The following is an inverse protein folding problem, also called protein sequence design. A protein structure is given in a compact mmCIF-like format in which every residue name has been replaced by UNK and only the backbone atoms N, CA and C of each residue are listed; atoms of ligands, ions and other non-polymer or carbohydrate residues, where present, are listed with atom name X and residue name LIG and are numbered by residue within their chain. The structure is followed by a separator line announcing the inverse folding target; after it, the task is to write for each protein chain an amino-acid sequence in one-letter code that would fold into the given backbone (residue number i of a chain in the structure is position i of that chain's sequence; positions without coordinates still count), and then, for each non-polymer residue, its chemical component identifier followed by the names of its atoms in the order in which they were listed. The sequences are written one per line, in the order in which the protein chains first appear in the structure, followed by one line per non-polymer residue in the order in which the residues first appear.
data_IF_276707885788
#
_entry.id   IF_276707885788
#
_cell.length_a   1.000
_cell.length_b   1.000
_cell.length_c   1.000
_cell.angle_alpha   90.00
_cell.angle_beta   90.00
_cell.angle_gamma   90.00
#
_symmetry.space_group_name_H-M   'P 1'
#
loop_
_entity.id
_entity.type
_entity.pdbx_description
1 polymer ?
#
# COMPACT_ATOMS: atom_id res chain seq x y z
N UNK A 1 -87.24 4.62 -34.87
CA UNK A 1 -87.10 4.14 -33.87
C UNK A 1 -85.58 3.30 -33.87
N UNK A 2 -84.66 4.21 -33.09
CA UNK A 2 -83.55 3.36 -33.02
C UNK A 2 -83.32 2.48 -32.22
N UNK A 3 -83.00 1.47 -32.19
CA UNK A 3 -82.27 0.40 -31.05
C UNK A 3 -81.11 0.94 -30.64
N UNK A 4 -80.43 0.89 -29.42
CA UNK A 4 -79.40 1.10 -28.72
C UNK A 4 -79.34 -0.12 -28.25
N UNK A 5 -78.25 -1.29 -28.94
CA UNK A 5 -77.49 -2.02 -27.98
C UNK A 5 -76.46 -1.21 -27.41
N UNK A 6 -76.47 -2.34 -26.04
CA UNK A 6 -75.71 -2.26 -24.79
C UNK A 6 -74.76 -2.76 -24.86
N UNK A 7 -73.34 -2.59 -25.22
CA UNK A 7 -72.23 -3.38 -25.24
C UNK A 7 -72.01 -3.43 -23.70
N UNK A 8 -71.66 -4.87 -23.16
CA UNK A 8 -71.18 -4.57 -21.90
C UNK A 8 -69.83 -5.20 -22.27
N UNK A 9 -69.09 -4.49 -21.48
CA UNK A 9 -67.53 -5.04 -21.45
C UNK A 9 -67.26 -5.74 -19.82
N UNK A 10 -67.18 -7.15 -20.39
CA UNK A 10 -66.39 -7.60 -18.83
C UNK A 10 -64.85 -7.29 -19.13
N UNK A 11 -63.99 -6.72 -18.18
CA UNK A 11 -63.16 -6.29 -17.88
C UNK A 11 -62.87 -7.27 -17.02
N UNK A 12 -61.80 -8.13 -17.59
CA UNK A 12 -60.74 -9.59 -16.67
C UNK A 12 -59.72 -9.07 -16.26
N UNK A 13 -59.94 -8.76 -14.86
CA UNK A 13 -58.78 -8.20 -14.38
C UNK A 13 -57.81 -9.35 -13.58
N UNK A 14 -56.55 -9.82 -14.91
CA UNK A 14 -55.72 -10.68 -14.72
C UNK A 14 -54.62 -9.79 -13.21
N UNK A 15 -55.21 -10.54 -11.75
CA UNK A 15 -53.92 -10.48 -11.08
C UNK A 15 -52.45 -11.27 -11.13
N UNK A 16 -51.30 -10.22 -11.46
CA UNK A 16 -50.08 -10.58 -11.58
C UNK A 16 -49.65 -11.32 -10.34
N UNK A 17 -49.45 -12.46 -9.75
CA UNK A 17 -49.17 -12.36 -8.56
C UNK A 17 -47.68 -12.44 -8.92
N UNK A 18 -47.15 -11.01 -8.31
CA UNK A 18 -45.71 -11.27 -8.13
C UNK A 18 -44.87 -11.42 -7.38
N UNK A 19 -44.86 -12.96 -7.16
CA UNK A 19 -43.78 -14.20 -6.30
C UNK A 19 -42.27 -13.12 -6.46
N UNK A 20 -41.93 -12.48 -4.99
CA UNK A 20 -40.92 -11.96 -4.59
C UNK A 20 -39.91 -13.58 -4.57
N UNK A 21 -39.24 -13.41 -5.97
CA UNK A 21 -37.84 -14.52 -5.24
C UNK A 21 -36.68 -13.75 -4.54
N UNK A 22 -37.18 -14.22 -3.47
CA UNK A 22 -35.83 -13.89 -2.26
C UNK A 22 -34.71 -14.73 -2.76
N UNK A 23 -33.98 -13.94 -3.65
CA UNK A 23 -32.33 -14.21 -3.98
C UNK A 23 -31.78 -14.08 -2.48
N UNK A 24 -31.63 -15.65 -1.72
CA UNK A 24 -30.68 -15.13 -0.99
C UNK A 24 -29.71 -15.30 -1.74
N UNK A 25 -28.73 -14.39 -1.40
CA UNK A 25 -27.30 -14.10 -1.70
C UNK A 25 -26.05 -15.14 -1.25
N UNK A 26 -26.11 -16.38 -1.69
CA UNK A 26 -25.49 -17.32 -0.48
C UNK A 26 -24.00 -16.45 -0.90
N UNK A 27 -23.43 -16.40 0.22
CA UNK A 27 -22.14 -15.80 0.40
C UNK A 27 -21.25 -16.75 -0.44
N UNK A 28 -20.29 -15.67 -1.43
CA UNK A 28 -19.51 -16.99 -2.37
C UNK A 28 -18.50 -18.32 -1.85
N UNK A 29 -18.76 -19.32 -1.95
CA UNK A 29 -18.50 -20.56 -1.37
C UNK A 29 -17.31 -20.08 -1.90
N UNK A 30 -15.88 -19.85 -0.72
CA UNK A 30 -14.66 -20.13 -1.43
C UNK A 30 -13.67 -21.44 -1.94
N UNK A 31 -14.31 -21.20 -3.52
CA UNK A 31 -13.72 -22.64 -4.70
C UNK A 31 -12.52 -23.09 -4.60
N UNK A 32 -11.65 -23.63 -4.44
CA UNK A 32 -10.47 -24.28 -5.30
C UNK A 32 -9.86 -23.25 -6.53
N UNK A 33 -10.61 -22.73 -7.06
CA UNK A 33 -10.56 -21.36 -7.96
C UNK A 33 -9.46 -19.99 -7.41
N UNK A 34 -10.24 -19.49 -6.16
CA UNK A 34 -9.59 -18.90 -5.04
C UNK A 34 -8.15 -18.69 -4.61
N UNK A 35 -7.64 -19.91 -5.12
CA UNK A 35 -6.02 -20.52 -4.43
C UNK A 35 -5.63 -19.58 -5.60
N UNK A 36 -4.37 -18.58 -5.23
CA UNK A 36 -3.75 -18.10 -5.78
C UNK A 36 -4.40 -16.98 -6.35
N UNK A 37 -5.28 -16.25 -6.75
CA UNK A 37 -5.96 -14.83 -6.67
C UNK A 37 -5.96 -13.71 -5.71
N UNK A 38 -5.56 -12.71 -6.46
CA UNK A 38 -5.41 -11.48 -5.66
C UNK A 38 -6.63 -11.32 -4.68
N UNK A 39 -6.50 -10.72 -3.53
CA UNK A 39 -7.98 -10.47 -2.63
C UNK A 39 -8.09 -9.43 -3.06
N UNK A 40 -9.63 -9.01 -3.93
CA UNK A 40 -10.92 -7.64 -3.90
C UNK A 40 -9.97 -7.21 -2.11
N UNK A 41 -9.74 -5.26 -2.69
CA UNK A 41 -9.40 -4.65 -1.33
C UNK A 41 -9.84 -3.49 -2.29
N UNK A 42 -10.46 -2.73 -1.69
CA UNK A 42 -11.35 -1.37 -1.62
C UNK A 42 -11.57 -0.33 -0.49
N UNK A 43 -10.61 -0.22 -0.76
CA UNK A 43 -10.22 1.23 0.63
C UNK A 43 -10.66 2.39 0.14
N UNK A 44 -11.16 3.22 0.97
CA UNK A 44 -11.70 5.32 1.10
C UNK A 44 -10.54 5.85 1.64
N UNK A 45 -10.77 6.94 1.05
CA UNK A 45 -9.45 7.83 1.28
C UNK A 45 -9.74 7.86 3.15
N UNK A 46 -7.89 7.61 3.79
CA UNK A 46 -7.61 7.33 5.22
C UNK A 46 -7.93 6.18 5.72
N UNK A 47 -8.04 5.22 4.69
CA UNK A 47 -8.04 3.76 5.40
C UNK A 47 -6.80 3.10 4.60
N UNK A 48 -6.33 2.10 5.44
CA UNK A 48 -6.09 1.69 6.39
C UNK A 48 -5.50 3.02 7.34
N UNK A 49 -6.07 2.99 8.96
CA UNK A 49 -4.95 4.15 10.08
C UNK A 49 -3.57 3.87 9.30
N UNK A 50 -3.07 5.05 10.13
CA UNK A 50 -1.37 4.91 9.67
C UNK A 50 -1.03 4.75 10.93
N UNK A 51 0.32 3.54 10.89
CA UNK A 51 0.81 3.32 11.52
C UNK A 51 2.10 4.04 11.83
N UNK A 52 2.56 4.29 13.21
CA UNK A 52 3.51 5.55 13.58
C UNK A 52 4.87 4.07 13.18
N UNK A 53 6.33 5.03 12.60
CA UNK A 53 7.08 3.97 12.84
C UNK A 53 8.72 4.96 12.70
N UNK A 54 9.62 5.15 12.33
CA UNK A 54 11.19 5.96 12.58
C UNK A 54 10.89 6.99 11.66
N UNK A 55 10.02 6.43 10.58
CA UNK A 55 10.62 7.83 9.51
C UNK A 55 9.25 8.42 9.74
N UNK A 56 7.96 8.34 10.17
CA UNK A 56 7.09 8.83 10.42
C UNK A 56 5.55 8.14 10.10
N UNK A 57 5.00 7.68 9.41
CA UNK A 57 4.16 6.71 9.46
C UNK A 57 4.03 6.12 7.78
N UNK A 58 3.02 4.97 7.83
CA UNK A 58 2.86 3.95 7.44
C UNK A 58 1.55 3.52 6.85
N UNK A 59 1.43 3.57 5.62
CA UNK A 59 -0.44 2.65 5.74
C UNK A 59 0.14 1.72 4.43
N UNK A 60 -0.33 0.48 4.91
CA UNK A 60 -0.35 -0.99 3.69
C UNK A 60 -1.65 -0.98 3.09
N UNK A 61 -1.81 -0.85 1.91
CA UNK A 61 -2.94 -0.44 1.17
C UNK A 61 -2.36 -1.67 0.65
N UNK A 62 -2.05 -2.64 0.34
CA UNK A 62 -1.99 -3.78 -0.25
C UNK A 62 -0.35 -4.81 0.02
N UNK A 63 -0.92 -5.70 0.83
CA UNK A 63 0.29 -6.76 1.02
C UNK A 63 0.94 -7.75 0.52
N UNK A 64 1.81 -8.50 0.56
CA UNK A 64 2.27 -9.96 -0.17
C UNK A 64 1.14 -10.69 -0.02
N UNK A 65 0.55 -11.01 0.95
CA UNK A 65 -0.37 -11.80 1.42
C UNK A 65 -2.14 -11.64 0.52
N UNK A 66 -2.38 -10.41 0.81
CA UNK A 66 -3.31 -9.72 -0.24
C UNK A 66 -2.97 -10.26 -1.68
N UNK A 67 -2.17 -10.22 -2.33
CA UNK A 67 -1.88 -10.07 -4.18
C UNK A 67 -0.86 -11.41 -4.52
N UNK A 68 -0.73 -12.40 -3.18
CA UNK A 68 -0.34 -13.71 -3.52
C UNK A 68 1.13 -13.47 -3.71
N UNK A 69 1.72 -12.33 -3.07
CA UNK A 69 3.16 -12.27 -3.46
C UNK A 69 3.72 -11.79 -4.67
N UNK A 70 2.44 -11.41 -5.21
CA UNK A 70 3.32 -10.47 -6.69
C UNK A 70 3.70 -8.95 -6.30
N UNK A 71 3.13 -8.72 -5.73
CA UNK A 71 3.54 -7.32 -5.10
C UNK A 71 3.33 -6.62 -4.07
N UNK A 72 3.51 -5.79 -3.24
CA UNK A 72 2.98 -4.93 -1.91
C UNK A 72 2.88 -3.36 -2.72
N UNK A 73 1.96 -2.47 -1.65
CA UNK A 73 1.79 -1.02 -2.10
C UNK A 73 1.96 -0.65 -0.26
N UNK A 74 2.36 0.45 -0.19
CA UNK A 74 2.60 1.05 0.97
C UNK A 74 2.55 2.35 0.63
N UNK A 75 1.63 3.57 1.77
CA UNK A 75 1.94 5.13 1.72
C UNK A 75 2.17 5.11 2.69
N UNK A 76 3.59 5.82 2.43
CA UNK A 76 4.59 6.19 3.39
C UNK A 76 4.77 7.64 3.77
N UNK A 77 4.61 8.50 5.18
CA UNK A 77 4.58 9.80 5.25
C UNK A 77 6.05 9.88 5.55
N UNK A 78 6.95 10.56 5.19
CA UNK A 78 8.54 10.62 5.75
C UNK A 78 8.67 12.26 5.96
N UNK A 79 8.75 11.90 7.54
CA UNK A 79 9.45 13.53 8.32
C UNK A 79 10.29 14.02 7.70
N UNK A 80 10.76 15.03 7.46
CA UNK A 80 11.67 16.23 7.44
C UNK A 80 13.41 15.93 7.80
N UNK A 81 14.45 15.33 7.14
CA UNK A 81 15.08 14.67 8.01
C UNK A 81 15.47 13.41 7.74
N UNK A 82 14.14 12.52 7.56
CA UNK A 82 14.17 11.17 7.45
C UNK A 82 15.60 10.98 6.55
N UNK A 83 16.03 9.80 6.31
CA UNK A 83 16.59 8.83 5.55
C UNK A 83 16.85 7.57 5.44
N UNK A 84 16.82 6.50 4.61
CA UNK A 84 17.17 5.51 4.10
C UNK A 84 18.95 5.35 4.72
N UNK A 85 19.88 3.72 4.88
CA UNK A 85 20.59 3.76 4.48
C UNK A 85 21.30 3.29 2.94
N UNK A 86 22.82 3.69 2.39
CA UNK A 86 22.83 2.97 1.28
C UNK A 86 22.62 1.72 1.11
N UNK A 87 21.61 1.16 0.22
CA UNK A 87 21.03 -0.14 -0.02
C UNK A 87 20.93 -0.52 -0.86
N UNK A 88 20.46 -1.83 -1.30
CA UNK A 88 19.65 -2.36 -2.34
C UNK A 88 19.38 -3.76 -2.48
N UNK A 89 17.82 -3.48 -3.11
CA UNK A 89 17.53 -5.19 -2.80
C UNK A 89 17.61 -5.87 -3.78
N UNK A 90 17.98 -7.11 -4.03
CA UNK A 90 18.90 -8.26 -4.96
C UNK A 90 17.40 -8.73 -5.60
N UNK A 91 16.46 -9.05 -5.34
CA UNK A 91 15.01 -9.34 -5.61
C UNK A 91 13.92 -8.51 -5.98
N UNK A 92 13.81 -7.64 -5.98
CA UNK A 92 12.82 -6.60 -4.98
C UNK A 92 12.64 -5.36 -6.17
N UNK A 93 12.15 -4.95 -7.26
CA UNK A 93 12.31 -3.46 -7.71
C UNK A 93 11.21 -3.04 -6.86
N UNK A 94 11.80 -1.51 -6.37
CA UNK A 94 10.90 -0.42 -6.14
C UNK A 94 10.85 0.56 -7.09
N UNK A 95 9.38 0.53 -6.88
CA UNK A 95 8.65 1.91 -7.19
C UNK A 95 7.83 2.99 -6.80
N UNK A 96 8.16 4.47 -6.68
CA UNK A 96 7.88 5.64 -5.76
C UNK A 96 7.20 6.22 -6.70
N UNK A 97 6.34 6.96 -6.36
CA UNK A 97 4.98 8.06 -6.47
C UNK A 97 5.23 8.96 -5.28
N UNK A 98 6.00 10.13 -6.09
CA UNK A 98 5.06 11.09 -4.86
C UNK A 98 3.76 11.87 -4.97
N UNK A 99 3.32 11.91 -3.99
CA UNK A 99 1.95 12.43 -4.06
C UNK A 99 1.88 13.62 -3.80
N UNK A 100 2.53 14.21 -2.22
CA UNK A 100 2.90 15.50 -1.59
C UNK A 100 4.71 15.75 -1.22
N UNK A 101 5.00 16.97 -0.93
CA UNK A 101 6.21 17.48 -0.67
C UNK A 101 7.47 17.05 -1.72
N UNK A 102 8.34 16.52 -1.32
CA UNK A 102 9.63 16.10 -2.43
C UNK A 102 10.45 14.52 -1.55
N UNK A 103 10.65 13.59 -2.64
CA UNK A 103 11.47 12.86 -1.92
C UNK A 103 12.54 13.53 -2.79
N UNK A 104 13.97 12.86 -1.37
CA UNK A 104 15.23 12.77 -2.33
C UNK A 104 15.50 11.30 -2.50
N UNK A 105 16.34 11.17 -3.76
CA UNK A 105 16.91 9.80 -4.05
C UNK A 105 18.29 9.93 -4.45
N UNK A 106 19.11 9.26 -3.77
CA UNK A 106 20.14 9.08 -3.94
C UNK A 106 20.74 7.39 -5.01
N UNK A 107 20.72 7.64 -6.41
CA UNK A 107 21.20 6.46 -7.02
C UNK A 107 22.69 6.23 -7.78
N UNK A 108 23.18 5.35 -7.24
CA UNK A 108 24.80 5.75 -7.11
C UNK A 108 25.17 6.42 -5.99
N UNK A 109 25.95 7.56 -6.96
CA UNK A 109 26.31 8.77 -6.29
C UNK A 109 25.87 10.21 -6.54
N UNK A 110 24.81 9.73 -7.75
CA UNK A 110 23.65 11.25 -7.72
C UNK A 110 22.62 11.47 -6.96
N UNK A 111 22.57 12.71 -5.97
CA UNK A 111 21.34 13.22 -5.22
C UNK A 111 20.39 13.87 -6.94
N UNK A 112 19.25 13.36 -6.61
CA UNK A 112 17.86 13.87 -7.45
C UNK A 112 16.30 14.19 -6.59
N UNK A 113 16.20 15.41 -6.67
CA UNK A 113 14.91 15.74 -5.88
C UNK A 113 13.40 15.75 -6.77
N UNK A 114 12.72 14.82 -6.41
CA UNK A 114 11.48 14.52 -7.40
C UNK A 114 10.32 15.23 -6.14
N UNK A 115 9.75 16.22 -6.87
CA UNK A 115 8.38 16.62 -6.16
C UNK A 115 7.26 16.11 -6.71
N UNK A 116 5.56 16.57 -6.07
CA UNK A 116 5.20 15.52 -6.00
C UNK A 116 4.57 15.55 -7.66
N UNK A 117 3.76 14.23 -8.05
CA UNK A 117 3.66 13.82 -9.62
C UNK A 117 5.16 12.95 -10.48
N UNK A 118 5.99 13.60 -9.54
CA UNK A 118 7.10 12.22 -9.85
C UNK A 118 6.97 10.78 -9.79
N UNK A 119 7.99 10.17 -10.57
CA UNK A 119 7.58 8.69 -10.43
C UNK A 119 9.38 8.61 -10.64
N UNK A 120 9.32 7.32 -9.66
CA UNK A 120 11.03 6.72 -9.48
C UNK A 120 10.65 5.55 -10.10
N UNK A 121 11.32 4.78 -10.71
CA UNK A 121 11.75 2.67 -10.88
C UNK A 121 13.26 2.95 -10.54
N UNK A 122 13.40 2.19 -9.53
CA UNK A 122 14.56 1.58 -8.85
C UNK A 122 14.61 -0.15 -9.29
N UNK A 123 15.54 -0.58 -10.56
CA UNK A 123 15.44 -1.72 -10.59
C UNK A 123 16.44 -2.63 -9.41
N UNK A 124 15.74 -3.53 -9.47
CA UNK A 124 16.28 -5.06 -8.08
C UNK A 124 18.07 -4.39 -8.72
N UNK A 125 18.86 -5.14 -7.47
CA UNK A 125 20.27 -4.92 -7.88
C UNK A 125 20.86 -3.37 -7.83
N UNK A 126 20.38 -2.33 -7.64
CA UNK A 126 20.70 -0.83 -7.59
C UNK A 126 20.68 -0.49 -6.46
N UNK A 127 21.97 -0.02 -6.42
CA UNK A 127 22.32 0.88 -4.77
C UNK A 127 21.96 1.83 -4.94
N UNK A 128 21.06 2.27 -4.22
CA UNK A 128 20.10 3.44 -3.45
C UNK A 128 20.00 3.90 -2.44
N UNK A 129 19.24 5.09 -2.23
CA UNK A 129 18.79 5.70 -0.31
C UNK A 129 17.91 6.77 -0.78
N UNK A 130 17.05 6.57 -0.03
CA UNK A 130 15.62 7.96 -0.19
C UNK A 130 16.07 8.71 0.93
N UNK A 131 15.19 9.79 1.04
CA UNK A 131 14.71 10.74 1.97
C UNK A 131 14.19 11.89 1.91
N UNK A 132 13.84 12.58 3.12
CA UNK A 132 13.07 13.92 2.91
C UNK A 132 14.09 14.80 3.16
N UNK A 133 14.90 15.86 2.43
CA UNK A 133 15.40 17.09 2.96
C UNK A 133 14.64 18.14 2.65
N UNK A 134 13.49 18.44 2.44
CA UNK A 134 12.77 19.23 2.76
C UNK A 134 12.33 19.55 3.58
N UNK A 135 11.26 21.04 3.90
CA UNK A 135 11.19 21.21 5.09
C UNK A 135 9.70 20.95 5.96
N UNK A 136 8.85 19.98 4.78
CA UNK A 136 7.76 19.35 5.20
C UNK A 136 7.30 18.04 4.94
N UNK A 137 6.89 17.26 4.92
CA UNK A 137 6.37 15.66 5.11
C UNK A 137 6.64 15.57 3.51
N UNK A 138 7.18 14.51 3.41
CA UNK A 138 6.58 13.65 1.51
C UNK A 138 5.63 12.84 1.98
N UNK A 139 4.60 12.42 1.11
CA UNK A 139 3.69 11.65 1.30
C UNK A 139 3.74 11.03 -0.40
N UNK A 140 4.40 9.62 -0.54
CA UNK A 140 4.82 8.55 -1.38
C UNK A 140 3.95 7.17 -1.15
N UNK A 141 3.74 6.90 -2.43
CA UNK A 141 3.14 5.52 -3.02
C UNK A 141 4.27 4.54 -3.27
N UNK A 142 4.85 3.66 -2.63
CA UNK A 142 5.97 2.91 -2.51
C UNK A 142 5.34 1.35 -3.35
N UNK A 143 5.85 0.55 -3.94
CA UNK A 143 4.91 -0.37 -4.67
C UNK A 143 6.43 -1.08 -4.87
N UNK A 144 6.16 -2.69 -4.54
CA UNK A 144 7.38 -3.27 -4.32
C UNK A 144 6.79 -4.44 -5.34
N UNK A 145 8.28 -5.40 -6.07
CA UNK A 145 7.49 -6.16 -6.61
C UNK A 145 8.95 -7.54 -6.89
N UNK A 146 8.65 -8.33 -6.95
CA UNK A 146 7.61 -9.29 -5.73
C UNK A 146 7.57 -8.50 -4.78
N UNK A 147 6.20 -9.02 -4.11
CA UNK A 147 5.55 -8.47 -2.57
C UNK A 147 7.00 -9.15 -1.86
N UNK A 148 6.70 -8.53 -0.17
CA UNK A 148 7.30 -9.35 1.44
C UNK A 148 8.07 -8.49 1.51
N UNK A 149 8.90 -7.11 0.87
CA UNK A 149 9.93 -6.73 1.69
C UNK A 149 8.46 -5.76 2.77
N UNK A 150 7.40 -5.28 2.09
CA UNK A 150 6.76 -4.23 3.18
C UNK A 150 6.72 -4.91 4.53
N UNK A 151 6.94 -6.26 4.84
CA UNK A 151 7.20 -6.52 5.78
C UNK A 151 7.97 -5.97 7.34
N UNK A 152 9.01 -5.70 6.53
CA UNK A 152 10.29 -4.80 7.42
C UNK A 152 9.64 -3.52 7.61
N UNK A 153 8.80 -2.73 7.09
CA UNK A 153 7.62 -1.92 7.67
C UNK A 153 6.94 -2.15 9.23
N UNK A 154 6.24 -3.50 8.61
CA UNK A 154 5.53 -3.73 10.22
C UNK A 154 6.47 -3.68 11.26
N UNK A 155 7.23 -4.69 10.76
CA UNK A 155 8.96 -5.02 12.03
C UNK A 155 8.64 -3.77 12.37
N UNK A 156 9.30 -2.26 11.87
CA UNK A 156 9.51 -1.14 12.11
C UNK A 156 8.47 -0.69 13.20
N UNK A 157 7.27 -0.53 12.63
CA UNK A 157 6.64 -0.45 13.40
C UNK A 157 6.36 -0.43 14.45
N UNK A 158 6.25 -2.17 14.74
CA UNK A 158 6.58 -3.12 16.21
C UNK A 158 7.75 -2.84 17.17
N UNK A 159 8.81 -2.52 16.36
CA UNK A 159 9.82 -2.19 16.59
C UNK A 159 10.06 -0.40 18.15
N UNK A 160 9.02 0.65 17.35
CA UNK A 160 8.84 2.15 17.70
C UNK A 160 7.40 1.55 18.71
N UNK A 161 7.21 0.88 18.97
CA UNK A 161 6.02 0.77 20.22
C UNK A 161 7.30 0.56 20.95
N UNK A 162 7.87 0.13 20.94
CA UNK A 162 9.28 -0.34 22.64
C UNK A 162 10.29 0.44 22.76
N UNK A 163 10.94 1.36 21.12
CA UNK A 163 11.90 1.96 21.29
C UNK A 163 11.57 3.22 20.44
N UNK A 164 12.61 4.22 21.00
CA UNK A 164 12.22 5.42 20.14
C UNK A 164 14.07 5.87 19.82
N UNK A 165 13.53 6.59 18.51
CA UNK A 165 14.96 7.10 17.37
C UNK A 165 15.91 7.86 18.73
N UNK A 166 15.62 8.23 20.08
CA UNK A 166 16.11 8.83 21.03
C UNK A 166 16.90 8.30 21.87
N UNK A 167 16.70 6.79 21.99
CA UNK A 167 17.41 5.72 22.70
C UNK A 167 18.48 5.60 22.48
N UNK A 168 19.70 5.56 23.18
CA UNK A 168 21.47 5.12 23.11
C UNK A 168 21.24 3.76 22.27
N UNK A 169 20.50 2.77 22.49
CA UNK A 169 20.54 1.84 21.63
C UNK A 169 19.50 1.72 20.32
N UNK A 170 19.07 2.75 20.01
CA UNK A 170 18.12 2.25 19.04
C UNK A 170 18.36 1.78 18.06
N UNK A 171 19.60 2.47 16.96
CA UNK A 171 20.51 1.55 16.31
C UNK A 171 21.02 0.65 15.98
N UNK A 172 20.91 0.06 17.21
CA UNK A 172 21.76 -1.47 17.58
C UNK A 172 20.14 -1.98 17.29
N UNK A 173 19.00 -1.68 18.14
CA UNK A 173 17.85 -2.49 17.77
C UNK A 173 17.47 -2.63 16.86
N UNK A 174 17.54 -1.81 15.73
CA UNK A 174 17.27 -1.37 14.55
C UNK A 174 17.59 -2.58 13.43
N UNK A 175 18.94 -2.35 13.99
CA UNK A 175 19.58 -3.23 12.80
C UNK A 175 19.43 -4.74 13.51
N UNK A 176 19.65 -5.41 14.34
CA UNK A 176 19.07 -6.70 15.16
C UNK A 176 17.36 -7.54 14.40
N UNK A 177 16.32 -6.12 14.16
CA UNK A 177 14.70 -6.23 14.11
C UNK A 177 15.24 -6.51 12.27
N UNK A 178 16.17 -6.01 11.87
CA UNK A 178 16.64 -5.96 10.06
C UNK A 178 16.47 -7.22 10.12
N UNK A 179 17.50 -7.92 11.01
CA UNK A 179 18.92 -8.49 10.48
C UNK A 179 17.38 -10.24 10.17
N UNK A 180 16.77 -10.28 11.78
CA UNK A 180 15.60 -11.19 11.95
C UNK A 180 14.32 -11.31 11.38
N UNK A 181 14.24 -10.23 10.46
CA UNK A 181 13.04 -10.55 9.83
C UNK A 181 13.71 -10.77 7.85
N UNK A 182 14.93 -11.57 8.07
CA UNK A 182 15.69 -12.07 6.47
C UNK A 182 14.83 -11.53 5.58
N UNK A 183 14.91 -10.08 5.23
CA UNK A 183 14.41 -9.37 4.19
C UNK A 183 15.23 -9.00 3.08
N UNK A 184 14.72 -8.53 1.61
CA UNK A 184 15.91 -8.68 0.51
C UNK A 184 15.97 -7.13 0.47
N UNK A 185 17.45 -7.00 1.37
CA UNK A 185 17.79 -5.81 2.04
C UNK A 185 19.42 -6.44 2.46
N UNK A 186 20.28 -5.82 1.52
CA UNK A 186 21.64 -5.45 1.88
C UNK A 186 22.21 -4.20 2.52
N UNK A 187 22.28 -4.13 3.07
CA UNK A 187 23.10 -2.59 3.47
C UNK A 187 24.64 -2.77 3.21
N UNK A 188 24.81 -1.07 2.27
CA UNK A 188 26.30 -1.14 1.75
C UNK A 188 27.32 -0.01 2.17
N UNK A 189 26.41 1.45 2.89
CA UNK A 189 26.98 2.03 3.21
C UNK A 189 26.07 3.01 4.26
N UNK A 190 26.64 3.33 5.41
CA UNK A 190 25.97 4.81 5.80
C UNK A 190 25.73 5.90 5.27
N UNK A 191 25.03 6.99 4.76
CA UNK A 191 25.54 7.96 4.29
C UNK A 191 24.36 9.22 5.14
N UNK A 192 24.69 10.29 4.78
CA UNK A 192 23.89 11.61 4.91
C UNK A 192 23.39 12.06 4.08
N UNK A 193 21.86 12.69 4.73
CA UNK A 193 21.15 13.55 3.54
C UNK A 193 22.49 14.78 3.48
N UNK A 194 22.34 15.28 2.23
CA UNK A 194 22.61 16.44 1.57
C UNK A 194 21.91 17.83 1.85
N UNK A 195 22.67 18.60 2.98
CA UNK A 195 21.77 20.05 3.29
C UNK A 195 21.83 20.78 2.08
#
# INVERSE_FOLDING_TARGET
MKKIVLLTLLASVLFFSFERLSKTQTKPENTEQDKGRPKLIALKFGEPDELTYDAGTVRFLATSVDTNGAWSLVELKEMPGYHTNLHRHNHTDEAFYVMEGVLTVKINDKFSDYPAGSYVLIPRGTPHAQGNRGKVPARILLTMTPGGFERSFKDRVDLFKTAKPSDPDFRQKRKENAAKGNYDVEFLADWDLPT
#
